data_IF_290381424532
#
_entry.id   IF_290381424532
#
_cell.length_a   1.000
_cell.length_b   1.000
_cell.length_c   1.000
_cell.angle_alpha   90.00
_cell.angle_beta   90.00
_cell.angle_gamma   90.00
#
_symmetry.space_group_name_H-M   'P 1'
#
loop_
_entity.id
_entity.type
_entity.pdbx_description
1 polymer ?
#
# COMPACT_ATOMS: atom_id res chain seq x y z
N UNK A 1 11.57 -19.40 -15.03
CA UNK A 1 11.82 -18.06 -14.16
C UNK A 1 11.45 -19.24 -12.79
N UNK A 2 12.92 -18.52 -11.43
CA UNK A 2 12.73 -19.63 -10.64
C UNK A 2 12.05 -19.57 -9.37
N UNK A 3 11.16 -21.07 -9.05
CA UNK A 3 10.16 -21.46 -8.17
C UNK A 3 10.30 -20.81 -7.04
N UNK A 4 11.30 -20.27 -6.64
CA UNK A 4 11.30 -18.80 -5.59
C UNK A 4 10.94 -17.65 -5.54
N UNK A 5 11.06 -17.37 -7.11
CA UNK A 5 11.00 -15.70 -7.50
C UNK A 5 9.10 -15.58 -7.77
N UNK A 6 9.17 -16.65 -7.82
CA UNK A 6 7.18 -16.47 -8.25
C UNK A 6 6.57 -16.61 -6.74
N UNK A 7 7.03 -17.64 -5.75
CA UNK A 7 6.92 -17.47 -4.24
C UNK A 7 6.77 -16.29 -3.75
N UNK A 8 8.17 -15.69 -4.03
CA UNK A 8 8.49 -14.09 -3.20
C UNK A 8 7.27 -13.48 -4.06
N UNK A 9 6.89 -13.38 -5.03
CA UNK A 9 6.06 -12.53 -5.79
C UNK A 9 4.30 -12.57 -5.06
N UNK A 10 4.24 -13.72 -4.94
CA UNK A 10 3.06 -14.35 -4.78
C UNK A 10 2.21 -13.63 -3.24
N UNK A 11 4.40 -13.79 -2.22
CA UNK A 11 3.78 -13.00 -1.05
C UNK A 11 3.49 -11.85 -1.11
N UNK A 12 4.37 -11.68 -1.81
CA UNK A 12 4.09 -9.60 -1.95
C UNK A 12 2.90 -8.95 -2.28
N UNK A 13 2.28 -9.83 -3.05
CA UNK A 13 0.81 -9.28 -4.01
C UNK A 13 0.07 -9.83 -3.13
N UNK A 14 -0.10 -11.04 -1.76
CA UNK A 14 -0.92 -11.15 -0.75
C UNK A 14 -0.78 -10.01 0.17
N UNK A 15 0.39 -9.70 0.17
CA UNK A 15 0.72 -8.70 1.76
C UNK A 15 0.21 -7.46 1.28
N UNK A 16 0.30 -6.63 0.05
CA UNK A 16 -0.28 -5.37 -1.07
C UNK A 16 -1.98 -5.60 -0.59
N UNK A 17 -2.14 -6.87 -0.94
CA UNK A 17 -3.62 -6.71 -1.21
C UNK A 17 -3.93 -7.00 0.37
N UNK A 18 -3.73 -7.47 1.63
CA UNK A 18 -3.85 -7.41 2.45
C UNK A 18 -3.82 -5.75 3.29
N UNK A 19 -2.74 -5.05 2.88
CA UNK A 19 -2.38 -3.98 3.67
C UNK A 19 -3.71 -2.96 2.81
N UNK A 20 -3.97 -2.83 1.31
CA UNK A 20 -5.24 -2.10 0.90
C UNK A 20 -6.58 -2.94 1.49
N UNK A 21 -6.57 -4.05 1.56
CA UNK A 21 -8.25 -4.22 2.01
C UNK A 21 -8.61 -3.69 3.34
N UNK A 22 -7.46 -3.62 4.27
CA UNK A 22 -7.25 -3.36 5.52
C UNK A 22 -7.72 -1.61 5.79
N UNK A 23 -6.09 -0.88 5.24
CA UNK A 23 -6.32 0.52 5.62
C UNK A 23 -7.15 1.16 4.78
N UNK A 24 -8.07 1.07 3.45
CA UNK A 24 -8.84 1.45 2.97
C UNK A 24 -10.40 1.90 3.92
N UNK A 25 -10.58 0.91 4.40
CA UNK A 25 -12.23 0.90 5.71
C UNK A 25 -11.61 1.58 6.98
N UNK A 26 -10.46 1.31 6.93
CA UNK A 26 -9.94 2.14 8.31
C UNK A 26 -10.11 3.29 8.88
N UNK A 27 -9.99 4.77 7.88
CA UNK A 27 -10.42 6.10 7.91
C UNK A 27 -11.82 5.85 7.66
N UNK A 28 -12.70 5.45 7.62
CA UNK A 28 -13.90 5.31 7.28
C UNK A 28 -14.77 5.16 8.34
N UNK A 29 -13.92 4.08 9.32
CA UNK A 29 -14.43 3.79 10.80
C UNK A 29 -14.25 5.21 11.72
N UNK A 30 -14.21 6.27 11.49
CA UNK A 30 -14.11 7.20 12.48
C UNK A 30 -15.20 8.67 11.62
N UNK A 31 -16.20 9.00 12.72
CA UNK A 31 -16.89 10.39 12.89
C UNK A 31 -16.26 11.55 12.82
N UNK A 32 -15.81 12.19 12.08
CA UNK A 32 -15.17 13.46 11.48
C UNK A 32 -16.45 14.98 11.57
N UNK A 33 -16.11 15.58 12.27
CA UNK A 33 -16.88 16.68 12.73
C UNK A 33 -17.17 17.44 10.94
N UNK A 34 -18.05 18.18 10.28
CA UNK A 34 -18.48 18.73 9.26
C UNK A 34 -17.31 19.58 8.83
N UNK A 35 -16.39 20.51 9.43
CA UNK A 35 -15.84 21.44 9.56
C UNK A 35 -14.45 21.11 8.74
N UNK A 36 -14.07 19.49 9.55
CA UNK A 36 -12.70 18.63 9.77
C UNK A 36 -12.71 18.24 7.96
N UNK A 37 -14.21 17.51 7.67
CA UNK A 37 -14.27 16.80 6.58
C UNK A 37 -13.62 16.54 5.07
N UNK A 38 -13.41 18.02 5.00
CA UNK A 38 -12.34 17.90 3.60
C UNK A 38 -11.04 17.78 4.11
N UNK A 39 -10.34 17.92 5.04
CA UNK A 39 -8.72 18.10 5.42
C UNK A 39 -8.66 16.38 5.90
N UNK A 40 -9.47 15.63 6.09
CA UNK A 40 -9.75 14.26 6.37
C UNK A 40 -9.63 13.37 4.75
N UNK A 41 -10.40 14.03 3.69
CA UNK A 41 -10.45 13.21 2.83
C UNK A 41 -9.47 13.76 1.80
N UNK A 42 -8.58 14.77 2.33
CA UNK A 42 -7.40 14.74 1.76
C UNK A 42 -6.08 14.36 2.63
N UNK A 43 -6.34 13.98 3.68
CA UNK A 43 -5.47 12.93 4.03
C UNK A 43 -5.51 11.26 3.63
N UNK A 44 -6.62 10.95 3.66
CA UNK A 44 -7.01 9.67 3.02
C UNK A 44 -6.46 9.65 1.35
N UNK A 45 -6.39 10.55 0.32
CA UNK A 45 -5.86 10.41 -0.79
C UNK A 45 -4.32 10.56 -0.29
N UNK A 46 -3.66 11.39 0.37
CA UNK A 46 -2.29 11.72 0.48
C UNK A 46 -1.97 9.68 0.91
N UNK A 47 -2.11 9.45 1.68
CA UNK A 47 -2.14 8.25 2.40
C UNK A 47 -2.35 6.95 1.37
N UNK A 48 -3.40 7.12 0.43
CA UNK A 48 -3.61 5.80 -0.70
C UNK A 48 -1.98 6.38 -1.88
N UNK A 49 -1.95 7.60 -1.98
CA UNK A 49 -1.21 8.14 -2.83
C UNK A 49 0.44 7.84 -2.62
N UNK A 50 0.63 7.96 -1.47
CA UNK A 50 2.51 7.75 -0.78
C UNK A 50 2.14 5.73 -0.69
N UNK A 51 1.05 5.19 -0.61
CA UNK A 51 1.08 3.71 -0.22
C UNK A 51 1.99 3.42 -1.64
N UNK A 52 1.31 3.63 -2.68
CA UNK A 52 1.81 3.33 -4.17
C UNK A 52 3.96 2.59 -4.27
N UNK A 53 4.11 3.91 -4.08
CA UNK A 53 5.44 4.14 -3.99
C UNK A 53 6.21 3.25 -3.34
N UNK A 54 5.64 3.05 -1.77
CA UNK A 54 5.77 1.94 -0.70
C UNK A 54 6.19 0.65 -1.17
N UNK A 55 4.44 0.26 -1.60
CA UNK A 55 4.86 -1.44 -2.09
C UNK A 55 5.29 -1.60 -3.60
N UNK A 56 5.82 -0.46 -4.23
CA UNK A 56 6.55 -0.53 -6.00
C UNK A 56 8.33 -0.35 -5.40
N UNK A 57 8.36 -0.29 -4.54
CA UNK A 57 9.77 -0.10 -3.58
C UNK A 57 9.80 -1.66 -2.78
N UNK A 58 8.86 -2.01 -2.20
CA UNK A 58 8.81 -3.10 -1.65
C UNK A 58 9.35 -4.16 -2.78
N UNK A 59 8.57 -4.37 -4.00
CA UNK A 59 8.51 -5.52 -5.10
C UNK A 59 10.00 -5.40 -5.22
N UNK A 60 10.34 -4.11 -5.83
CA UNK A 60 11.56 -3.90 -6.68
C UNK A 60 12.83 -4.70 -5.69
N UNK A 61 13.01 -4.21 -4.29
CA UNK A 61 14.14 -4.97 -3.81
C UNK A 61 13.46 -6.22 -3.22
N UNK A 62 12.60 -6.84 -3.50
CA UNK A 62 12.77 -8.51 -2.80
C UNK A 62 12.03 -9.49 -4.28
N UNK A 63 12.39 -8.63 -5.66
CA UNK A 63 12.24 -9.27 -6.93
C UNK A 63 13.65 -8.58 -7.66
N UNK A 64 13.98 -7.81 -7.36
CA UNK A 64 15.05 -6.88 -8.28
C UNK A 64 15.88 -6.07 -7.68
N UNK A 65 15.67 -6.72 -6.61
CA UNK A 65 17.21 -5.99 -5.93
C UNK A 65 18.62 -4.84 -6.27
N UNK A 66 18.80 -4.93 -7.79
CA UNK A 66 19.69 -3.98 -8.13
C UNK A 66 19.09 -2.61 -9.19
N UNK A 67 17.50 -2.92 -8.86
CA UNK A 67 16.88 -1.73 -9.38
C UNK A 67 16.69 -0.85 -8.40
N UNK A 68 17.04 -1.04 -7.27
CA UNK A 68 16.52 0.05 -5.78
C UNK A 68 17.64 0.21 -4.93
N UNK A 69 19.14 -0.01 -5.40
CA UNK A 69 20.23 -0.01 -5.00
C UNK A 69 20.61 1.52 -4.99
#
# INVERSE_FOLDING_TARGET
MDSLKKRRAKTLILLSAIWFAVSIPLPFLFNVPQEATKQFYTLVQIMGLISIPFVALGVAWTLKPELAQ
#
